data_IF_668475895354
#
_entry.id   IF_668475895354
#
_cell.length_a   1.000
_cell.length_b   1.000
_cell.length_c   1.000
_cell.angle_alpha   90.00
_cell.angle_beta   90.00
_cell.angle_gamma   90.00
#
_symmetry.space_group_name_H-M   'P 1'
#
loop_
_entity.id
_entity.type
_entity.pdbx_description
1 polymer ?
#
# COMPACT_ATOMS: atom_id res chain seq x y z
N UNK A 1 -26.93 14.88 7.33
CA UNK A 1 -26.75 15.99 8.10
C UNK A 1 -25.58 17.01 7.83
N UNK A 2 -25.49 17.56 7.86
CA UNK A 2 -23.83 19.04 7.52
C UNK A 2 -23.37 18.93 8.85
N UNK A 3 -22.32 18.37 9.04
CA UNK A 3 -21.70 19.00 10.83
C UNK A 3 -21.54 20.66 11.02
N UNK A 4 -21.84 20.76 11.86
CA UNK A 4 -21.49 22.17 12.35
C UNK A 4 -19.95 22.98 11.84
N UNK A 5 -20.18 24.44 11.73
CA UNK A 5 -19.07 25.29 11.61
C UNK A 5 -17.72 25.07 12.65
N UNK A 6 -18.73 25.12 13.91
CA UNK A 6 -18.46 25.81 15.40
C UNK A 6 -19.21 24.67 16.12
N UNK A 7 -18.14 24.53 17.03
CA UNK A 7 -18.15 23.85 18.30
C UNK A 7 -19.64 24.37 18.90
N UNK A 8 -20.73 23.26 19.55
CA UNK A 8 -22.20 23.43 20.00
C UNK A 8 -21.94 23.24 21.51
N UNK A 9 -22.81 24.04 21.97
CA UNK A 9 -23.11 23.69 23.32
C UNK A 9 -24.40 22.74 23.51
N UNK A 10 -24.66 21.85 25.00
CA UNK A 10 -25.50 20.79 25.06
C UNK A 10 -26.21 20.91 24.35
N UNK A 11 -27.09 22.29 24.97
CA UNK A 11 -28.90 22.42 24.32
C UNK A 11 -28.89 22.44 22.62
N UNK A 12 -27.37 22.89 22.02
CA UNK A 12 -28.17 22.71 20.72
C UNK A 12 -27.68 21.52 20.44
N UNK A 13 -26.84 20.53 21.02
CA UNK A 13 -26.31 19.10 20.21
C UNK A 13 -27.69 18.58 20.44
N UNK A 14 -28.38 18.96 21.53
CA UNK A 14 -30.27 18.35 22.39
C UNK A 14 -30.78 18.31 20.88
N UNK A 15 -30.88 19.48 20.47
CA UNK A 15 -32.36 20.10 19.33
C UNK A 15 -31.39 19.17 18.29
N UNK A 16 -30.58 18.90 17.95
CA UNK A 16 -29.66 18.61 16.61
C UNK A 16 -30.23 17.23 16.49
N UNK A 17 -30.20 16.50 17.40
CA UNK A 17 -30.64 15.30 18.10
C UNK A 17 -31.97 15.02 17.68
N UNK A 18 -32.51 15.80 18.82
CA UNK A 18 -33.88 15.62 18.41
C UNK A 18 -34.42 15.74 17.14
N UNK A 19 -34.13 16.64 15.99
CA UNK A 19 -34.41 16.35 15.33
C UNK A 19 -33.80 15.76 13.70
N UNK A 20 -33.60 14.68 14.37
CA UNK A 20 -32.57 13.19 13.25
C UNK A 20 -33.45 12.37 13.52
N UNK A 21 -33.87 12.31 12.45
CA UNK A 21 -34.72 10.65 12.11
C UNK A 21 -34.46 9.58 13.27
N UNK A 22 -33.39 9.51 12.78
CA UNK A 22 -32.54 7.64 14.15
C UNK A 22 -31.88 8.45 15.37
N UNK A 23 -32.34 9.22 16.00
CA UNK A 23 -31.47 9.71 17.72
C UNK A 23 -30.32 8.27 17.69
N UNK A 24 -30.45 7.87 18.15
CA UNK A 24 -29.74 6.38 18.52
C UNK A 24 -28.45 6.33 17.69
N UNK A 25 -28.24 6.37 16.31
CA UNK A 25 -27.54 6.67 15.34
C UNK A 25 -26.81 8.18 15.27
N UNK A 26 -27.55 8.89 16.19
CA UNK A 26 -27.32 10.65 15.61
C UNK A 26 -25.76 10.62 16.03
N UNK A 27 -24.32 10.31 16.82
CA UNK A 27 -23.39 10.94 17.26
C UNK A 27 -22.71 9.82 15.91
N UNK A 28 -22.90 8.58 15.90
CA UNK A 28 -22.18 8.05 14.70
C UNK A 28 -21.94 8.51 13.16
N UNK A 29 -23.39 8.67 12.71
CA UNK A 29 -23.45 9.53 11.52
C UNK A 29 -23.27 11.13 11.59
N UNK A 30 -23.35 11.79 12.76
CA UNK A 30 -22.24 13.13 12.59
C UNK A 30 -20.66 12.78 12.13
N UNK A 31 -20.38 11.92 13.66
CA UNK A 31 -18.84 11.76 13.34
C UNK A 31 -18.35 11.31 11.84
N UNK A 32 -18.98 10.82 11.56
CA UNK A 32 -18.80 9.89 10.41
C UNK A 32 -18.91 11.07 9.19
N UNK A 33 -20.13 12.05 9.15
CA UNK A 33 -19.86 13.23 8.18
C UNK A 33 -18.68 14.59 8.61
N UNK A 34 -18.44 14.48 10.06
CA UNK A 34 -16.86 15.27 10.11
C UNK A 34 -15.73 14.98 9.65
N UNK A 35 -15.69 13.67 9.64
CA UNK A 35 -14.73 12.62 8.81
C UNK A 35 -14.47 13.10 7.60
N UNK A 36 -15.70 12.68 6.75
CA UNK A 36 -15.97 12.95 5.72
C UNK A 36 -15.64 14.50 4.90
N UNK A 37 -15.77 15.31 5.91
CA UNK A 37 -15.88 16.74 5.51
C UNK A 37 -14.50 17.48 6.36
N UNK A 38 -13.51 16.77 6.55
CA UNK A 38 -12.64 16.98 7.79
C UNK A 38 -12.73 18.22 8.31
N UNK A 39 -14.09 18.31 9.30
CA UNK A 39 -14.51 19.02 9.90
C UNK A 39 -13.22 19.73 11.39
N UNK A 40 -13.44 20.31 11.97
CA UNK A 40 -12.45 21.37 12.81
C UNK A 40 -12.76 20.06 14.05
N UNK A 41 -11.72 19.67 14.25
CA UNK A 41 -11.65 18.61 15.98
C UNK A 41 -12.21 19.66 17.04
N UNK A 42 -12.60 21.08 17.28
CA UNK A 42 -13.37 21.26 18.57
C UNK A 42 -14.66 20.89 18.53
N UNK A 43 -15.08 21.06 17.21
CA UNK A 43 -16.72 20.58 16.66
C UNK A 43 -16.63 18.97 17.19
N UNK A 44 -16.38 17.97 17.08
CA UNK A 44 -16.03 17.16 17.68
C UNK A 44 -16.26 16.52 18.94
N UNK A 45 -14.87 17.19 19.53
CA UNK A 45 -14.53 17.26 21.27
C UNK A 45 -15.61 18.11 21.48
N UNK A 46 -16.54 18.91 21.37
CA UNK A 46 -18.14 19.31 22.05
C UNK A 46 -18.89 18.55 21.74
N UNK A 47 -18.89 17.63 20.90
CA UNK A 47 -19.95 16.73 20.55
C UNK A 47 -19.55 15.33 21.95
N UNK A 48 -18.52 15.09 21.79
CA UNK A 48 -17.84 13.83 22.46
C UNK A 48 -17.95 14.74 24.43
N UNK A 49 -17.74 15.78 24.42
CA UNK A 49 -17.85 16.03 25.38
C UNK A 49 -20.09 16.27 26.34
N UNK A 50 -20.44 16.66 25.09
CA UNK A 50 -21.96 16.23 25.37
C UNK A 50 -22.25 14.71 25.80
N UNK A 51 -21.92 14.38 25.19
CA UNK A 51 -21.73 12.56 25.14
C UNK A 51 -21.64 12.13 26.54
N UNK A 52 -20.03 12.67 27.13
CA UNK A 52 -19.37 11.60 28.39
C UNK A 52 -20.02 12.42 29.65
N UNK A 53 -21.27 13.77 28.81
CA UNK A 53 -21.93 14.28 30.20
C UNK A 53 -23.06 13.67 30.29
N UNK A 54 -23.59 13.40 29.54
CA UNK A 54 -25.36 12.75 29.21
C UNK A 54 -24.97 11.44 29.49
N UNK A 55 -24.07 10.61 28.96
CA UNK A 55 -23.93 9.40 29.28
C UNK A 55 -23.06 8.49 29.98
N UNK A 56 -22.80 9.27 30.54
CA UNK A 56 -21.52 8.71 31.97
C UNK A 56 -20.10 8.61 31.00
N UNK A 57 -20.19 8.13 29.66
CA UNK A 57 -18.81 7.17 28.94
C UNK A 57 -19.21 7.75 27.59
N UNK A 58 -18.14 7.28 26.38
CA UNK A 58 -17.89 7.71 25.37
C UNK A 58 -17.90 6.08 24.96
N UNK A 59 -18.80 5.38 23.97
CA UNK A 59 -18.43 4.30 23.72
C UNK A 59 -17.06 3.70 22.20
N UNK A 60 -16.37 2.78 22.24
CA UNK A 60 -15.67 2.38 21.75
C UNK A 60 -15.10 2.85 20.31
N UNK A 61 -16.38 2.52 19.46
CA UNK A 61 -16.35 2.76 18.15
C UNK A 61 -16.38 4.48 18.15
N UNK A 62 -17.06 5.45 19.13
CA UNK A 62 -17.05 6.71 18.71
C UNK A 62 -15.34 6.89 18.91
N UNK A 63 -14.94 6.69 19.62
CA UNK A 63 -13.51 7.15 20.16
C UNK A 63 -12.78 6.71 18.86
N UNK A 64 -12.72 5.39 18.11
CA UNK A 64 -11.90 5.36 17.11
C UNK A 64 -12.61 6.30 15.44
N UNK A 65 -13.76 6.83 15.27
CA UNK A 65 -13.96 7.67 14.50
C UNK A 65 -13.21 9.05 15.23
N UNK A 66 -13.35 9.35 15.97
CA UNK A 66 -12.68 10.87 16.72
C UNK A 66 -11.25 10.68 16.30
N UNK A 67 -10.68 9.45 16.60
CA UNK A 67 -9.46 9.43 16.53
C UNK A 67 -9.36 9.16 14.89
N UNK A 68 -9.62 8.84 14.18
CA UNK A 68 -9.19 9.03 12.28
C UNK A 68 -9.60 10.61 12.15
N UNK A 69 -10.21 11.10 12.91
CA UNK A 69 -10.15 12.55 12.31
C UNK A 69 -9.02 13.20 13.14
N UNK A 70 -8.63 12.94 14.12
CA UNK A 70 -7.11 13.44 14.86
C UNK A 70 -6.06 13.57 14.09
N UNK A 71 -5.93 12.02 13.34
CA UNK A 71 -5.25 11.42 12.37
C UNK A 71 -5.27 12.52 11.33
N UNK A 72 -6.10 12.37 10.74
CA UNK A 72 -6.78 13.30 8.86
C UNK A 72 -5.70 14.46 9.73
N UNK A 73 -6.41 15.60 10.78
CA UNK A 73 -5.89 16.51 10.62
C UNK A 73 -4.21 17.20 11.74
N UNK A 74 -3.55 15.81 11.33
CA UNK A 74 -2.56 15.69 12.51
C UNK A 74 -2.31 16.00 13.62
N UNK A 75 -3.09 15.82 14.31
CA UNK A 75 -3.32 16.61 16.01
C UNK A 75 -2.37 15.45 16.77
N UNK A 76 -1.64 15.23 17.23
CA UNK A 76 -0.91 14.72 17.95
C UNK A 76 -1.10 14.34 19.10
N UNK A 77 -1.86 15.42 20.12
CA UNK A 77 -1.61 15.65 21.50
C UNK A 77 -2.84 14.91 21.66
N UNK A 78 -3.89 15.45 20.85
CA UNK A 78 -5.29 14.70 20.60
C UNK A 78 -4.79 13.05 20.32
N UNK A 79 -4.50 12.15 19.66
CA UNK A 79 -4.14 11.32 19.38
C UNK A 79 -3.54 10.63 20.57
N UNK A 80 -2.69 11.34 21.01
CA UNK A 80 -2.26 11.20 22.90
C UNK A 80 -3.00 10.77 23.54
N UNK A 81 -4.03 12.21 23.86
CA UNK A 81 -5.15 11.72 24.69
C UNK A 81 -6.23 10.77 24.60
N UNK A 82 -6.47 10.52 23.40
CA UNK A 82 -7.48 9.39 22.88
C UNK A 82 -6.84 8.16 23.37
N UNK A 83 -5.25 7.89 23.20
CA UNK A 83 -4.57 6.36 23.50
C UNK A 83 -4.37 6.20 25.04
N UNK A 84 -4.85 7.36 25.93
CA UNK A 84 -4.43 7.45 27.22
C UNK A 84 -5.83 6.73 27.97
N UNK A 85 -7.06 7.58 27.22
CA UNK A 85 -8.34 7.27 27.26
C UNK A 85 -8.80 6.07 27.04
N UNK A 86 -8.71 5.38 26.06
CA UNK A 86 -8.71 4.24 25.61
C UNK A 86 -8.32 2.86 26.41
N UNK A 87 -6.42 2.73 26.68
CA UNK A 87 -5.84 2.23 27.43
C UNK A 87 -6.67 1.89 28.84
N UNK A 88 -6.84 2.97 29.10
CA UNK A 88 -7.41 3.05 30.72
C UNK A 88 -8.53 2.68 31.02
N UNK A 89 -9.53 2.39 29.61
CA UNK A 89 -10.97 1.98 29.51
C UNK A 89 -11.18 0.69 28.49
N UNK A 90 -10.28 0.40 27.83
CA UNK A 90 -10.55 -1.11 27.41
C UNK A 90 -9.23 -1.50 27.65
N UNK A 91 -9.17 -2.90 27.93
CA UNK A 91 -8.25 -3.72 28.31
C UNK A 91 -7.26 -4.42 26.99
N UNK A 92 -8.22 -4.16 25.69
CA UNK A 92 -7.70 -4.76 24.26
C UNK A 92 -8.26 -4.21 23.12
N UNK A 93 -7.48 -3.33 22.56
CA UNK A 93 -7.48 -2.16 21.48
C UNK A 93 -7.73 -3.07 19.79
N UNK A 94 -9.09 -2.82 19.54
CA UNK A 94 -9.10 -3.79 18.24
C UNK A 94 -7.96 -3.32 17.07
N UNK A 95 -7.27 -4.34 16.28
CA UNK A 95 -6.78 -4.08 15.44
C UNK A 95 -6.77 -2.24 14.31
N UNK A 96 -7.98 -1.97 14.45
CA UNK A 96 -8.51 -0.79 13.40
C UNK A 96 -7.77 0.87 14.31
N UNK A 97 -7.68 0.29 15.49
CA UNK A 97 -7.36 1.77 16.53
C UNK A 97 -5.80 1.68 16.22
N UNK A 98 -5.52 0.26 16.98
CA UNK A 98 -3.82 0.56 16.80
C UNK A 98 -3.29 1.13 15.17
N UNK A 99 -3.79 0.56 13.96
CA UNK A 99 -3.70 0.97 12.92
C UNK A 99 -3.66 2.47 12.85
N UNK A 100 -4.60 2.91 13.44
CA UNK A 100 -4.68 4.58 13.20
C UNK A 100 -3.89 5.36 14.49
N UNK A 101 -3.41 4.66 15.87
CA UNK A 101 -2.48 5.32 16.17
C UNK A 101 -1.46 5.11 15.66
N UNK A 102 -0.74 4.20 14.85
CA UNK A 102 0.59 4.24 14.31
C UNK A 102 0.22 5.28 13.24
N UNK A 103 -0.61 5.22 12.82
CA UNK A 103 -0.07 5.83 10.80
C UNK A 103 -0.35 7.40 12.02
N UNK A 104 -0.69 8.27 12.62
CA UNK A 104 -0.82 9.30 13.12
C UNK A 104 0.33 9.73 14.27
N UNK A 105 0.98 8.78 14.98
CA UNK A 105 1.95 9.13 15.59
C UNK A 105 3.31 9.12 14.68
N UNK A 106 3.35 8.00 13.56
CA UNK A 106 4.42 7.91 12.96
C UNK A 106 4.51 9.47 11.74
N UNK A 107 3.71 10.21 11.67
CA UNK A 107 4.13 11.95 11.37
C UNK A 107 4.39 13.14 12.09
N UNK A 108 4.76 12.33 13.34
CA UNK A 108 5.30 13.49 14.41
C UNK A 108 6.12 13.08 15.25
N UNK A 109 6.65 14.15 15.85
CA UNK A 109 7.83 14.01 17.06
C UNK A 109 7.45 13.23 18.05
N UNK A 110 6.75 11.81 18.41
CA UNK A 110 6.31 11.08 18.90
C UNK A 110 6.10 9.47 18.70
N UNK A 111 6.96 9.90 17.24
CA UNK A 111 7.03 8.62 16.25
C UNK A 111 7.48 7.30 17.09
N UNK A 112 8.08 7.66 17.88
CA UNK A 112 9.26 6.43 18.55
C UNK A 112 7.93 5.47 19.43
N UNK A 113 6.71 6.15 19.93
CA UNK A 113 5.86 5.45 20.58
C UNK A 113 4.89 4.77 19.03
N UNK A 114 5.07 4.83 17.92
CA UNK A 114 4.65 4.19 16.87
C UNK A 114 5.11 2.78 16.72
N UNK A 115 6.80 2.55 16.96
CA UNK A 115 7.25 1.76 17.01
C UNK A 115 6.61 0.51 17.85
N UNK A 116 7.09 1.15 19.19
CA UNK A 116 5.97 0.58 20.30
C UNK A 116 5.26 -0.12 20.47
N UNK A 117 3.80 0.77 19.74
CA UNK A 117 2.80 0.15 19.41
C UNK A 117 2.83 -1.21 18.15
N UNK A 118 4.07 -0.84 17.45
CA UNK A 118 3.88 -2.00 16.43
C UNK A 118 4.53 -3.15 17.19
N UNK A 119 5.32 -3.24 18.13
CA UNK A 119 6.15 -4.51 18.81
C UNK A 119 4.55 -4.75 19.78
N UNK A 120 3.79 -3.79 20.45
CA UNK A 120 2.72 -4.50 21.01
C UNK A 120 1.69 -5.35 20.12
N UNK A 121 1.24 -4.68 18.66
CA UNK A 121 0.41 -5.36 18.00
C UNK A 121 1.12 -6.60 17.40
N UNK A 122 2.55 -6.86 16.97
CA UNK A 122 3.29 -8.34 17.28
C UNK A 122 3.17 -9.78 18.20
N UNK A 123 2.58 -8.69 19.29
CA UNK A 123 2.32 -9.92 20.23
C UNK A 123 1.02 -10.39 20.65
N UNK A 124 0.33 -9.90 19.83
CA UNK A 124 -1.31 -10.04 19.91
C UNK A 124 -1.25 -10.80 18.55
N UNK A 125 -1.12 -10.10 17.31
CA UNK A 125 -1.53 -10.94 15.89
C UNK A 125 -0.47 -9.88 14.44
N UNK A 126 -0.53 -10.52 13.69
CA UNK A 126 0.24 -10.20 12.68
C UNK A 126 -0.05 -8.31 12.49
N UNK A 127 0.89 -7.62 12.20
CA UNK A 127 0.31 -6.17 11.65
C UNK A 127 0.76 -5.88 10.23
N UNK A 128 -0.42 -5.09 10.01
CA UNK A 128 -0.53 -4.73 8.56
C UNK A 128 0.47 -4.39 7.70
N UNK A 129 0.57 -4.39 6.42
CA UNK A 129 1.52 -3.64 5.93
C UNK A 129 1.33 -2.08 6.25
N UNK A 130 0.48 -1.62 6.24
CA UNK A 130 0.37 0.03 6.55
C UNK A 130 1.08 0.37 8.10
N UNK A 131 1.11 -0.61 8.87
CA UNK A 131 1.58 -0.67 10.20
C UNK A 131 3.10 -0.26 9.96
N UNK A 132 3.76 -1.24 9.05
CA UNK A 132 4.89 -1.63 8.79
C UNK A 132 5.79 -0.08 7.91
N UNK A 133 4.62 0.10 6.73
CA UNK A 133 5.04 1.40 5.73
C UNK A 133 5.29 2.44 6.60
N UNK A 134 4.45 2.16 7.68
CA UNK A 134 4.19 3.85 8.57
C UNK A 134 5.08 3.96 9.20
N UNK A 135 5.92 2.85 10.03
CA UNK A 135 6.99 2.44 10.90
C UNK A 135 7.99 2.89 9.75
N UNK A 136 8.68 2.55 8.97
CA UNK A 136 9.79 2.46 8.05
C UNK A 136 9.61 3.95 7.95
N UNK A 137 8.55 4.25 7.06
CA UNK A 137 8.75 6.17 6.68
C UNK A 137 9.12 6.70 7.45
N UNK A 138 8.62 6.78 8.64
CA UNK A 138 9.01 7.54 9.93
C UNK A 138 10.41 7.17 10.43
N UNK A 139 11.46 6.09 10.19
CA UNK A 139 12.36 5.46 11.01
C UNK A 139 13.56 7.01 9.89
N UNK A 140 13.35 6.44 7.95
CA UNK A 140 13.69 7.03 6.97
C UNK A 140 13.74 8.81 7.21
N UNK A 141 12.42 9.09 7.81
CA UNK A 141 12.73 10.97 7.89
C UNK A 141 13.88 11.11 9.47
N UNK A 142 13.69 10.19 10.18
CA UNK A 142 14.21 10.75 10.90
C UNK A 142 16.06 9.44 11.67
N UNK A 143 15.93 9.87 9.95
CA UNK A 143 17.80 9.22 9.31
C UNK A 143 18.13 7.96 10.19
N UNK A 144 17.17 7.03 11.01
CA UNK A 144 17.11 5.44 11.13
C UNK A 144 17.34 4.60 9.73
N UNK A 145 18.49 4.56 9.45
CA UNK A 145 18.02 3.73 8.65
C UNK A 145 18.27 2.34 8.33
N UNK A 146 19.24 1.52 9.34
CA UNK A 146 19.32 0.46 9.86
C UNK A 146 17.60 -0.32 10.47
N UNK A 147 17.34 0.64 11.26
CA UNK A 147 15.86 0.24 11.68
C UNK A 147 14.99 0.36 10.73
N UNK A 148 15.02 1.55 9.77
CA UNK A 148 14.15 1.19 8.49
C UNK A 148 14.01 -0.21 7.59
N UNK A 149 15.47 -0.62 7.33
CA UNK A 149 15.66 -1.67 6.43
C UNK A 149 15.36 -3.15 7.50
N UNK A 150 15.38 -3.11 8.83
CA UNK A 150 15.43 -4.13 9.46
C UNK A 150 13.87 -4.95 9.64
N UNK A 151 13.11 -3.18 9.93
CA UNK A 151 11.59 -3.33 9.39
C UNK A 151 10.82 -3.53 7.87
N UNK A 152 11.81 -3.22 6.53
CA UNK A 152 11.43 -3.63 5.71
C UNK A 152 11.81 -5.15 5.34
N UNK A 153 13.02 -5.79 5.92
CA UNK A 153 13.05 -7.06 6.12
C UNK A 153 12.28 -8.21 6.76
N UNK A 154 11.67 -7.36 7.86
CA UNK A 154 10.66 -8.01 8.55
C UNK A 154 9.75 -8.54 7.92
N UNK A 155 9.11 -7.12 7.76
CA UNK A 155 7.51 -6.98 6.65
C UNK A 155 7.52 -7.99 5.39
N UNK A 156 8.89 -7.90 4.91
CA UNK A 156 9.11 -9.00 3.53
C UNK A 156 9.22 -10.39 4.01
N UNK A 157 9.67 -10.77 5.33
CA UNK A 157 9.98 -12.13 6.17
C UNK A 157 8.56 -12.69 6.70
N UNK A 158 7.29 -11.55 6.07
CA UNK A 158 6.01 -12.48 6.55
C UNK A 158 5.31 -12.27 5.02
N UNK A 159 5.58 -12.09 3.88
CA UNK A 159 4.81 -12.02 2.36
C UNK A 159 3.77 -10.76 2.58
N UNK A 160 4.23 -9.73 3.52
CA UNK A 160 3.72 -8.44 2.96
C UNK A 160 4.85 -7.44 1.95
N UNK A 161 3.87 -7.71 0.48
CA UNK A 161 4.77 -6.79 -0.56
C UNK A 161 4.42 -5.00 -0.21
N UNK A 162 6.05 -4.76 -0.40
CA UNK A 162 6.24 -3.39 -0.33
C UNK A 162 5.58 -2.53 -1.14
N UNK A 163 4.74 -0.96 -0.21
CA UNK A 163 4.52 -0.25 -1.75
C UNK A 163 5.82 0.46 -2.30
N UNK A 164 5.36 1.01 -3.57
CA UNK A 164 6.21 1.89 -4.12
C UNK A 164 6.09 3.14 -3.24
N UNK A 165 5.19 3.88 -2.67
CA UNK A 165 5.78 4.89 -1.73
C UNK A 165 6.59 4.11 -0.49
N UNK A 166 6.79 3.50 0.22
CA UNK A 166 7.79 2.75 0.95
C UNK A 166 8.96 2.87 0.64
N UNK A 167 9.28 2.09 -0.95
CA UNK A 167 10.49 1.78 -1.34
C UNK A 167 10.85 3.43 -2.00
N UNK A 168 10.26 4.40 -2.41
CA UNK A 168 10.24 5.72 -2.73
C UNK A 168 11.11 6.39 -1.22
N UNK A 169 9.95 6.40 -0.55
CA UNK A 169 11.01 7.16 0.59
C UNK A 169 12.51 6.61 1.41
N UNK A 170 12.53 5.58 0.90
CA UNK A 170 13.95 4.43 0.99
C UNK A 170 14.92 5.32 0.45
N UNK A 171 14.56 5.50 -1.10
CA UNK A 171 15.56 6.01 -1.70
C UNK A 171 15.61 7.21 -1.54
N UNK A 172 15.14 8.63 -1.21
CA UNK A 172 14.62 9.68 -0.88
C UNK A 172 15.52 10.31 0.20
N UNK A 173 15.59 9.28 1.31
CA UNK A 173 15.93 9.58 2.39
C UNK A 173 17.42 9.12 2.46
N UNK A 174 17.53 8.02 1.48
CA UNK A 174 19.05 8.00 1.94
C UNK A 174 20.30 8.71 0.98
N UNK A 175 19.30 9.16 0.36
CA UNK A 175 20.64 10.59 -0.82
C UNK A 175 21.89 11.44 -0.43
N UNK A 176 23.26 11.17 -0.01
CA UNK A 176 24.18 11.54 0.29
C UNK A 176 24.75 10.68 1.59
N UNK A 177 23.82 10.01 1.86
CA UNK A 177 23.97 8.86 3.02
C UNK A 177 25.61 7.96 2.67
N UNK A 178 26.35 7.45 3.11
CA UNK A 178 27.57 6.87 3.05
C UNK A 178 26.89 5.19 3.64
N UNK A 179 27.66 4.43 3.53
CA UNK A 179 27.76 2.97 4.03
C UNK A 179 27.77 2.01 2.80
N UNK A 180 28.40 0.99 2.32
CA UNK A 180 28.11 -0.13 1.72
C UNK A 180 27.06 -0.82 2.07
N UNK A 181 26.54 -1.34 2.67
CA UNK A 181 25.72 -1.74 3.77
C UNK A 181 24.26 -0.92 3.29
N UNK A 182 24.14 -0.07 3.16
CA UNK A 182 23.08 0.85 3.18
C UNK A 182 22.88 0.98 1.18
N UNK A 183 23.47 1.23 0.50
CA UNK A 183 23.92 0.58 -0.98
C UNK A 183 23.22 -0.44 -1.39
N UNK A 184 23.90 -1.79 -0.89
CA UNK A 184 23.75 -3.20 -1.08
C UNK A 184 21.90 -3.23 -0.71
N UNK A 185 21.39 -2.75 0.52
CA UNK A 185 19.92 -3.25 0.51
C UNK A 185 18.95 -1.99 -0.43
N UNK A 186 19.61 -0.50 -0.83
CA UNK A 186 18.98 0.04 -2.28
C UNK A 186 18.95 -0.81 -3.35
N UNK A 187 20.00 -1.65 -3.52
CA UNK A 187 20.48 -2.69 -4.53
C UNK A 187 19.45 -3.84 -4.50
N UNK A 188 18.92 -4.35 -3.64
CA UNK A 188 17.99 -5.09 -3.24
C UNK A 188 16.81 -4.79 -3.54
N UNK A 189 16.46 -3.86 -3.46
CA UNK A 189 15.25 -3.37 -4.05
C UNK A 189 14.85 -3.33 -4.96
N UNK A 190 16.15 -2.72 -5.90
CA UNK A 190 16.30 -2.35 -7.78
C UNK A 190 16.25 -4.35 -8.21
N UNK A 191 16.57 -5.00 -7.61
CA UNK A 191 16.70 -6.15 -8.13
C UNK A 191 15.29 -7.22 -7.72
N UNK A 192 14.55 -6.88 -6.45
CA UNK A 192 13.31 -6.88 -6.12
C UNK A 192 12.59 -6.29 -7.41
N UNK A 193 12.51 -5.34 -7.97
CA UNK A 193 12.00 -4.86 -8.74
C UNK A 193 12.01 -5.07 -10.23
N UNK A 194 12.82 -5.46 -10.58
CA UNK A 194 13.30 -6.47 -11.71
C UNK A 194 12.88 -7.76 -11.95
N UNK A 195 13.36 -8.86 -10.76
CA UNK A 195 12.68 -9.89 -10.30
C UNK A 195 11.13 -10.50 -10.70
N UNK A 196 10.49 -9.46 -10.16
CA UNK A 196 9.03 -8.61 -10.28
C UNK A 196 8.75 -8.24 -11.42
N UNK A 197 9.34 -8.10 -12.52
CA UNK A 197 8.95 -6.91 -13.74
C UNK A 197 8.03 -6.31 -13.25
N UNK A 198 8.12 -5.50 -12.40
CA UNK A 198 7.06 -4.15 -11.39
C UNK A 198 8.03 -3.22 -11.61
N UNK A 199 7.42 -2.18 -12.12
CA UNK A 199 7.80 -0.81 -13.36
C UNK A 199 7.50 0.45 -12.22
N UNK A 200 8.25 1.22 -11.35
CA UNK A 200 8.05 2.27 -11.00
C UNK A 200 7.17 3.39 -11.53
N UNK A 201 6.30 4.09 -10.72
CA UNK A 201 5.89 5.33 -11.58
C UNK A 201 7.34 6.39 -11.58
N UNK A 202 6.79 7.84 -12.51
CA UNK A 202 8.02 8.71 -12.43
C UNK A 202 8.69 9.28 -11.22
N UNK A 203 7.89 9.34 -9.95
CA UNK A 203 8.26 10.33 -9.02
C UNK A 203 9.74 9.53 -8.42
N UNK A 204 9.02 8.02 -8.11
CA UNK A 204 10.03 7.16 -7.65
C UNK A 204 11.06 6.71 -8.65
N UNK A 205 10.95 6.63 -9.84
CA UNK A 205 12.04 6.68 -11.01
C UNK A 205 12.83 8.33 -10.65
N UNK A 206 12.61 8.92 -10.53
CA UNK A 206 13.14 10.62 -10.26
C UNK A 206 13.93 9.69 -8.72
N UNK A 207 13.76 9.65 -7.56
CA UNK A 207 14.00 9.73 -6.71
C UNK A 207 15.21 8.41 -6.86
N UNK A 208 14.83 7.28 -7.50
CA UNK A 208 16.24 6.73 -7.88
C UNK A 208 17.56 7.31 -8.35
N UNK A 209 17.08 7.91 -9.42
CA UNK A 209 17.82 8.64 -10.38
C UNK A 209 18.41 9.46 -9.20
N UNK A 210 18.08 10.64 -8.46
CA UNK A 210 18.56 11.59 -7.63
C UNK A 210 19.60 10.56 -6.34
N UNK A 211 19.53 9.77 -6.36
CA UNK A 211 19.70 8.65 -5.31
C UNK A 211 21.56 8.41 -6.04
N UNK A 212 21.25 7.80 -7.52
CA UNK A 212 22.76 7.76 -7.85
C UNK A 212 23.46 8.63 -7.63
N UNK A 213 22.93 9.90 -8.69
CA UNK A 213 23.49 11.13 -8.46
C UNK A 213 24.09 11.62 -7.02
N UNK A 214 23.51 10.85 -6.26
CA UNK A 214 23.91 11.40 -4.72
C UNK A 214 25.27 10.49 -4.13
N UNK A 215 25.37 9.59 -4.67
CA UNK A 215 26.65 9.00 -4.12
C UNK A 215 27.91 9.52 -4.45
N UNK A 216 28.73 9.75 -3.16
CA UNK A 216 29.50 10.20 -3.16
C UNK A 216 31.16 9.81 -3.28
N UNK A 217 31.92 10.11 -4.44
CA UNK A 217 32.97 9.67 -5.22
C UNK A 217 31.76 8.86 -6.88
N UNK A 218 30.86 8.74 -6.42
CA UNK A 218 29.69 8.16 -8.08
C UNK A 218 30.00 9.19 -9.24
N UNK A 219 30.53 8.98 -10.41
CA UNK A 219 30.49 9.77 -11.33
C UNK A 219 28.96 9.44 -12.62
N UNK A 220 27.69 9.47 -11.46
CA UNK A 220 26.77 8.91 -11.98
C UNK A 220 25.34 10.24 -12.73
N UNK A 221 25.32 9.88 -13.92
CA UNK A 221 24.32 11.07 -14.64
C UNK A 221 23.13 10.45 -14.88
N UNK A 222 21.79 10.54 -14.48
CA UNK A 222 20.83 9.94 -15.06
C UNK A 222 20.10 10.58 -15.98
N UNK A 223 18.97 10.17 -16.68
CA UNK A 223 18.46 10.93 -17.43
C UNK A 223 17.07 10.25 -17.82
N UNK A 224 15.85 10.57 -17.77
CA UNK A 224 14.47 10.43 -17.81
C UNK A 224 14.31 10.28 -19.84
N UNK A 225 14.01 8.86 -20.22
CA UNK A 225 14.19 8.98 -21.57
C UNK A 225 13.16 8.27 -21.52
N UNK A 226 12.64 8.09 -22.89
CA UNK A 226 11.77 7.17 -23.65
C UNK A 226 12.53 5.82 -24.78
N UNK A 227 12.11 4.83 -24.70
CA UNK A 227 12.61 3.62 -25.35
C UNK A 227 11.94 3.51 -26.57
N UNK A 228 12.72 3.52 -27.89
CA UNK A 228 12.11 3.35 -29.49
C UNK A 228 11.81 1.96 -29.26
N UNK A 229 10.98 1.02 -30.37
CA UNK A 229 10.62 -0.09 -30.72
C UNK A 229 12.23 -0.55 -31.26
N UNK A 230 13.26 -0.27 -31.73
CA UNK A 230 14.69 -0.77 -31.44
C UNK A 230 14.94 -1.04 -30.19
N UNK A 231 14.60 -0.44 -29.07
CA UNK A 231 15.14 -1.36 -27.67
C UNK A 231 16.66 -0.07 -27.31
N UNK A 232 16.92 0.18 -28.68
CA UNK A 232 18.02 1.06 -28.01
C UNK A 232 17.90 2.19 -27.16
N UNK A 233 18.39 2.43 -25.87
CA UNK A 233 18.63 3.50 -25.10
C UNK A 233 18.96 5.20 -26.00
N UNK A 234 18.24 6.22 -26.11
CA UNK A 234 18.67 6.97 -26.85
C UNK A 234 19.64 7.84 -26.29
N UNK A 235 20.17 7.58 -25.22
CA UNK A 235 20.74 8.46 -24.09
C UNK A 235 22.27 8.27 -24.29
N UNK A 236 22.07 6.83 -23.60
CA UNK A 236 23.98 5.77 -23.77
C UNK A 236 24.24 5.09 -24.69
N UNK A 237 22.98 5.01 -25.25
CA UNK A 237 23.15 3.77 -27.01
C UNK A 237 23.59 2.69 -26.03
N UNK A 238 22.84 1.89 -25.23
CA UNK A 238 22.92 0.49 -24.96
C UNK A 238 21.90 -0.14 -25.13
N UNK A 239 22.25 -0.92 -25.99
CA UNK A 239 20.63 -2.03 -26.12
C UNK A 239 20.26 -2.81 -24.72
N UNK A 240 18.94 -2.50 -24.70
CA UNK A 240 17.68 -3.36 -23.53
C UNK A 240 18.18 -5.23 -24.07
N UNK A 241 18.31 -6.04 -22.71
CA UNK A 241 18.39 -6.95 -23.17
C UNK A 241 17.21 -7.46 -23.50
N UNK A 242 17.05 -8.48 -24.46
CA UNK A 242 15.88 -9.22 -24.97
C UNK A 242 14.73 -10.18 -23.73
N UNK A 243 13.78 -9.69 -24.25
CA UNK A 243 12.55 -10.71 -23.21
C UNK A 243 12.83 -12.58 -23.45
N UNK A 244 13.57 -12.70 -24.82
CA UNK A 244 14.19 -14.16 -25.11
C UNK A 244 14.29 -15.18 -24.13
N UNK A 245 13.67 -16.25 -23.26
CA UNK A 245 14.14 -16.92 -22.17
C UNK A 245 15.10 -17.92 -23.12
N UNK A 246 16.01 -18.11 -21.79
CA UNK A 246 16.63 -19.58 -22.48
C UNK A 246 15.91 -20.46 -22.47
N UNK A 247 16.34 -21.47 -22.81
CA UNK A 247 16.11 -22.88 -23.00
C UNK A 247 15.63 -23.73 -21.84
N UNK A 248 16.52 -23.24 -20.87
CA UNK A 248 16.56 -23.98 -19.38
C UNK A 248 15.08 -23.34 -19.01
N UNK A 249 15.48 -21.89 -19.04
CA UNK A 249 14.04 -21.26 -18.27
C UNK A 249 12.52 -21.51 -18.79
N UNK A 250 12.62 -21.54 -20.13
CA UNK A 250 11.63 -22.00 -21.10
C UNK A 250 10.96 -23.86 -20.49
N UNK A 251 11.74 -24.71 -20.53
CA UNK A 251 11.62 -26.08 -19.98
C UNK A 251 11.02 -25.81 -18.37
N UNK A 252 11.67 -24.98 -17.49
CA UNK A 252 10.92 -24.76 -16.33
C UNK A 252 9.66 -24.03 -16.31
N UNK A 253 9.35 -23.24 -16.93
CA UNK A 253 8.24 -22.69 -17.19
C UNK A 253 7.24 -23.71 -17.44
N UNK A 254 7.77 -24.39 -18.53
CA UNK A 254 6.43 -25.30 -19.30
C UNK A 254 6.15 -26.45 -17.96
N UNK A 255 7.48 -27.01 -17.29
CA UNK A 255 6.95 -28.25 -16.38
C UNK A 255 6.00 -27.75 -15.60
N UNK A 256 6.71 -26.66 -15.06
CA UNK A 256 5.91 -26.04 -13.83
C UNK A 256 3.75 -25.66 -14.74
N UNK A 257 3.78 -24.91 -15.80
CA UNK A 257 2.44 -24.52 -16.53
C UNK A 257 1.83 -25.99 -16.45
N UNK A 258 2.38 -27.03 -16.95
CA UNK A 258 1.87 -28.45 -17.45
C UNK A 258 1.39 -29.06 -15.62
N UNK A 259 2.09 -28.79 -15.00
CA UNK A 259 1.99 -29.43 -13.66
C UNK A 259 0.75 -29.01 -12.82
N UNK A 260 1.03 -27.51 -12.94
CA UNK A 260 0.20 -26.98 -11.59
C UNK A 260 -0.71 -26.41 -12.37
N UNK A 261 -1.33 -25.98 -13.34
CA UNK A 261 -2.45 -25.60 -14.46
C UNK A 261 -3.05 -26.92 -15.28
N UNK A 262 -2.92 -27.18 -16.12
CA UNK A 262 -3.28 -28.63 -17.13
C UNK A 262 -3.54 -29.74 -16.33
N UNK A 263 -2.36 -30.05 -15.21
CA UNK A 263 -2.98 -31.58 -14.43
C UNK A 263 -3.57 -30.74 -13.53
N UNK A 264 -2.91 -30.21 -12.71
CA UNK A 264 -3.24 -29.80 -11.20
C UNK A 264 -4.08 -30.73 -10.31
N UNK A 265 -4.70 -30.44 -9.13
CA UNK A 265 -5.84 -31.01 -8.31
C UNK A 265 -6.33 -31.44 -8.36
N UNK A 266 -7.30 -29.99 -9.13
CA UNK A 266 -8.76 -29.66 -8.91
C UNK A 266 -9.37 -30.42 -10.76
N UNK A 267 -10.17 -31.38 -10.78
CA UNK A 267 -10.68 -32.49 -11.32
C UNK A 267 -11.92 -31.63 -12.31
N UNK A 268 -12.59 -31.00 -11.73
CA UNK A 268 -14.11 -30.19 -11.86
C UNK A 268 -13.54 -28.85 -13.10
N UNK A 269 -12.27 -28.42 -13.04
CA UNK A 269 -11.84 -27.23 -13.81
C UNK A 269 -10.76 -27.75 -15.06
N UNK A 270 -10.74 -29.06 -15.36
CA UNK A 270 -9.38 -29.02 -15.68
C UNK A 270 -9.21 -30.23 -17.00
N UNK A 271 -8.25 -29.94 -17.75
CA UNK A 271 -8.38 -31.24 -18.91
C UNK A 271 -8.01 -32.47 -18.19
N UNK A 272 -8.88 -33.39 -18.94
CA UNK A 272 -8.22 -35.17 -18.71
C UNK A 272 -6.78 -35.25 -19.09
N UNK A 273 -6.03 -36.35 -18.45
CA UNK A 273 -4.99 -36.73 -18.86
C UNK A 273 -5.10 -37.20 -20.11
N UNK A 274 -6.23 -38.08 -20.59
CA UNK A 274 -6.31 -38.54 -22.29
C UNK A 274 -6.68 -37.06 -23.26
N UNK A 275 -7.42 -36.70 -22.74
CA UNK A 275 -7.55 -35.01 -23.84
C UNK A 275 -6.62 -34.29 -24.01
N UNK A 276 -5.70 -33.70 -23.25
CA UNK A 276 -4.25 -33.38 -23.27
C UNK A 276 -3.39 -34.46 -23.99
N UNK A 277 -3.37 -35.97 -23.45
CA UNK A 277 -2.42 -36.53 -24.44
C UNK A 277 -2.83 -36.51 -26.10
N UNK A 278 -4.08 -36.65 -26.39
CA UNK A 278 -4.70 -36.44 -27.77
C UNK A 278 -4.58 -34.78 -28.33
N UNK A 279 -4.13 -33.98 -27.55
CA UNK A 279 -3.99 -32.64 -28.32
C UNK A 279 -2.54 -32.45 -28.20
N UNK A 280 -1.67 -32.93 -27.76
CA UNK A 280 -0.04 -33.04 -27.99
C UNK A 280 0.24 -34.00 -29.00
N UNK A 281 -0.16 -35.08 -29.22
CA UNK A 281 -0.58 -35.87 -30.53
C UNK A 281 -0.69 -35.40 -31.63
N UNK A 282 -2.06 -34.78 -31.57
CA UNK A 282 -2.52 -33.61 -32.27
C UNK A 282 -1.14 -32.86 -33.30
N UNK A 283 -0.53 -31.71 -31.99
CA UNK A 283 0.48 -31.14 -32.35
C UNK A 283 1.57 -31.64 -32.91
N UNK A 284 2.10 -32.66 -32.40
CA UNK A 284 3.38 -33.35 -32.70
C UNK A 284 3.06 -33.70 -34.40
N UNK A 285 1.86 -34.56 -34.77
CA UNK A 285 1.88 -34.65 -36.11
C UNK A 285 1.65 -33.52 -36.90
N UNK A 286 1.39 -32.04 -36.84
CA UNK A 286 1.59 -31.68 -37.59
C UNK A 286 2.90 -30.53 -37.82
N UNK A 287 2.76 -29.68 -38.88
CA UNK A 287 3.89 -28.57 -38.95
C UNK A 287 4.05 -27.86 -37.94
N UNK A 288 4.95 -27.23 -37.50
CA UNK A 288 5.46 -25.74 -36.88
C UNK A 288 4.47 -24.78 -37.03
N UNK A 289 3.99 -24.38 -35.86
CA UNK A 289 3.41 -23.05 -36.16
C UNK A 289 4.41 -22.20 -35.66
N UNK A 290 4.05 -20.50 -36.77
CA UNK A 290 4.89 -20.11 -36.02
C UNK A 290 3.42 -19.04 -34.65
N UNK A 291 2.53 -18.76 -35.23
CA UNK A 291 1.34 -18.06 -34.19
C UNK A 291 0.39 -19.01 -33.66
N UNK A 292 -0.04 -18.98 -32.40
CA UNK A 292 -1.11 -19.84 -32.14
C UNK A 292 -1.81 -18.93 -31.20
N UNK A 293 -3.45 -18.88 -31.38
CA UNK A 293 -4.52 -17.77 -31.88
C UNK A 293 -5.45 -18.54 -30.27
N UNK A 294 -5.35 -17.80 -29.17
CA UNK A 294 -6.58 -17.81 -28.62
C UNK A 294 -7.79 -17.54 -29.24
N UNK A 295 -8.47 -18.23 -29.41
CA UNK A 295 -10.14 -18.31 -30.17
C UNK A 295 -11.22 -17.08 -29.62
N UNK A 296 -11.39 -17.99 -28.51
CA UNK A 296 -12.27 -17.37 -27.39
C UNK A 296 -12.02 -15.99 -27.05
N UNK A 297 -11.11 -15.55 -26.69
CA UNK A 297 -10.54 -14.01 -26.20
C UNK A 297 -10.40 -13.40 -27.36
N UNK A 298 -10.70 -14.00 -28.70
CA UNK A 298 -10.67 -12.93 -30.03
C UNK A 298 -12.09 -12.77 -30.29
N UNK A 299 -12.50 -13.75 -29.85
CA UNK A 299 -14.09 -13.55 -30.69
C UNK A 299 -15.15 -12.69 -29.57
N UNK A 300 -14.24 -12.68 -28.37
CA UNK A 300 -14.90 -11.55 -27.07
C UNK A 300 -14.34 -9.88 -27.08
N UNK A 301 -13.45 -9.80 -28.31
CA UNK A 301 -13.15 -8.33 -27.98
C UNK A 301 -14.49 -7.76 -29.09
N UNK A 302 -14.67 -6.88 -28.04
CA UNK A 302 -15.58 -6.28 -28.88
C UNK A 302 -14.71 -5.48 -30.02
N UNK A 303 -15.49 -5.03 -31.08
CA UNK A 303 -15.05 -3.94 -32.20
C UNK A 303 -14.42 -2.22 -31.54
N UNK A 304 -13.22 -2.08 -31.48
CA UNK A 304 -13.04 -0.48 -31.20
C UNK A 304 -14.05 0.14 -32.69
N UNK A 305 -15.04 0.41 -31.79
CA UNK A 305 -15.68 1.90 -32.60
C UNK A 305 -14.75 2.91 -32.93
N UNK A 306 -13.91 2.74 -34.23
CA UNK A 306 -13.61 3.82 -34.79
C UNK A 306 -14.26 5.05 -35.39
N UNK A 307 -14.55 5.75 -33.92
CA UNK A 307 -14.99 7.30 -34.22
C UNK A 307 -13.50 7.78 -35.52
N UNK A 308 -13.53 7.73 -36.71
CA UNK A 308 -13.20 8.17 -37.77
C UNK A 308 -14.37 10.03 -37.36
N UNK A 309 -13.14 10.63 -36.63
CA UNK A 309 -13.56 12.06 -36.87
C UNK A 309 -12.17 12.41 -37.70
N UNK A 310 -13.13 12.64 -39.19
CA UNK A 310 -12.70 13.54 -40.05
C UNK A 310 -13.64 13.63 -41.27
N UNK A 311 -14.31 14.83 -40.94
CA UNK A 311 -15.12 15.73 -41.99
C UNK A 311 -15.07 17.23 -41.28
#
# INVERSE_FOLDING_TARGET
IQPPEKPLQAEEWNRLKESFQLPEAFEEVMLNNMIRCNSPIEVAKSLLTHMAKSNGDIAYHLLVKYLALCVQKGQTSEIRDVYDIMKIRFRILGSGAYNLFIRGLCNSDEWRMSLTLLEEVKKVMVPSRTNYESCIKAASRHQEMDLAFELYHEMLAKDLVPTFDVMQALFDFSRGMKGPELQKELFGILLRLRENQTYPHKTFMRSIKLWFESIPGGHWRGHLTNIKDSGQCPVCKHQLEDSELTEEEYNKLRERILRDVIHGTDTFRKTSPQEFEAFQTFVENRLPFDIVIDGLNVSHIKPRKMQCENV
#
